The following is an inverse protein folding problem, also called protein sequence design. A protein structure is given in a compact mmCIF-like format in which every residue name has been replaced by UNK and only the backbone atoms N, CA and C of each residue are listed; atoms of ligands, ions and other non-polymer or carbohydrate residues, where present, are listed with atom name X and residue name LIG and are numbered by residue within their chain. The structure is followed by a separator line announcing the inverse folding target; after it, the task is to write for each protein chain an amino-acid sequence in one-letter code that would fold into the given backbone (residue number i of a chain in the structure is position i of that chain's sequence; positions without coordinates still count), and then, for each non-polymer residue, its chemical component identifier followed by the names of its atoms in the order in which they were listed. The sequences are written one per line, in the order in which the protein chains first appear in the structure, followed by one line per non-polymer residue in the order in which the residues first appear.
data_IF_123878108450
#
_entry.id   IF_123878108450
#
_cell.length_a   1.000
_cell.length_b   1.000
_cell.length_c   1.000
_cell.angle_alpha   90.00
_cell.angle_beta   90.00
_cell.angle_gamma   90.00
#
_symmetry.space_group_name_H-M   'P 1'
#
loop_
_entity.id
_entity.type
_entity.pdbx_description
1 polymer ?
#
# COMPACT_ATOMS: atom_id res chain seq x y z
N UNK A 1 1.05 -2.71 -30.32
CA UNK A 1 0.07 -3.68 -29.53
C UNK A 1 1.13 -4.40 -28.41
N UNK A 2 1.30 -3.68 -27.39
CA UNK A 2 0.18 -3.10 -26.16
C UNK A 2 0.81 -2.05 -25.23
N UNK A 3 -0.23 -0.99 -25.08
CA UNK A 3 -0.39 0.31 -24.46
C UNK A 3 -0.36 -0.23 -23.01
N UNK A 4 0.58 0.29 -22.13
CA UNK A 4 0.24 0.07 -20.62
C UNK A 4 -0.48 1.64 -20.49
N UNK A 5 -1.47 1.41 -19.35
CA UNK A 5 -2.11 2.50 -19.10
C UNK A 5 -1.44 3.64 -18.37
N UNK A 6 -1.56 4.56 -18.75
CA UNK A 6 -0.79 5.88 -17.72
C UNK A 6 -1.90 6.01 -17.05
N UNK A 7 -1.37 5.74 -15.96
CA UNK A 7 -2.34 5.93 -14.45
C UNK A 7 -2.00 7.35 -13.94
N UNK A 8 -2.68 8.54 -14.52
CA UNK A 8 -2.55 9.88 -14.36
C UNK A 8 -3.74 9.90 -12.98
N UNK A 9 -2.70 10.23 -12.06
CA UNK A 9 -3.91 10.00 -10.50
C UNK A 9 -3.92 11.58 -9.97
N UNK A 10 -5.07 11.88 -10.57
CA UNK A 10 -5.91 13.44 -9.86
C UNK A 10 -5.76 13.10 -8.30
N UNK A 11 -5.19 13.73 -7.46
CA UNK A 11 -5.65 13.92 -6.29
C UNK A 11 -6.39 14.86 -5.91
N UNK A 12 -7.75 14.79 -5.84
CA UNK A 12 -8.79 15.98 -5.45
C UNK A 12 -8.78 15.81 -4.21
N UNK A 13 -8.30 16.92 -3.29
CA UNK A 13 -8.19 17.35 -1.70
C UNK A 13 -9.79 17.36 -1.74
N UNK A 14 -10.66 16.41 -1.22
CA UNK A 14 -12.04 16.40 0.17
C UNK A 14 -11.03 15.97 1.28
N UNK A 15 -11.79 17.04 2.05
CA UNK A 15 -11.28 16.47 3.67
C UNK A 15 -11.09 15.13 4.40
N UNK A 16 -10.47 14.37 3.85
CA UNK A 16 -10.06 12.94 3.84
C UNK A 16 -8.18 12.82 3.62
N UNK A 17 -7.75 12.26 4.34
CA UNK A 17 -6.25 11.78 3.81
C UNK A 17 -6.37 10.53 2.53
N UNK A 18 -5.70 10.73 1.59
CA UNK A 18 -5.68 9.84 0.71
C UNK A 18 -5.18 8.56 1.02
N UNK A 19 -5.70 7.09 0.35
CA UNK A 19 -5.46 5.74 0.53
C UNK A 19 -4.23 5.60 0.02
N UNK A 20 -3.25 5.05 0.46
CA UNK A 20 -1.87 4.54 -0.22
C UNK A 20 -1.51 3.13 -0.67
N UNK A 21 -1.39 2.86 -1.75
CA UNK A 21 -0.62 1.56 -2.28
C UNK A 21 0.37 1.25 -1.78
N UNK A 22 1.34 0.50 -1.13
CA UNK A 22 2.34 0.27 -0.49
C UNK A 22 3.14 -0.78 -0.99
N UNK A 23 3.79 -1.30 -2.30
CA UNK A 23 4.37 -2.45 -2.46
C UNK A 23 5.85 -2.40 -2.26
N UNK A 24 6.20 -3.92 -1.31
CA UNK A 24 7.26 -4.16 -0.74
C UNK A 24 7.20 -4.04 0.99
N UNK A 25 6.74 -4.78 1.47
CA UNK A 25 6.76 -4.72 2.89
C UNK A 25 7.57 -5.54 3.98
N UNK A 26 9.26 -5.96 3.48
CA UNK A 26 10.26 -6.55 4.10
C UNK A 26 10.76 -5.32 5.12
N UNK A 27 11.64 -5.63 5.39
CA UNK A 27 12.56 -4.72 6.65
C UNK A 27 12.34 -3.49 6.29
N UNK A 28 12.58 -2.91 5.10
CA UNK A 28 12.59 -1.16 5.31
C UNK A 28 11.06 -1.12 4.99
N UNK A 29 9.97 -1.68 4.07
CA UNK A 29 8.67 -1.07 3.67
C UNK A 29 7.89 -1.49 4.82
N UNK A 30 7.71 -2.52 5.77
CA UNK A 30 7.14 -2.49 6.47
C UNK A 30 6.77 -1.53 7.45
N UNK A 31 8.30 -1.00 8.34
CA UNK A 31 8.43 0.01 9.25
C UNK A 31 7.79 1.31 8.51
N UNK A 32 7.75 1.36 7.67
CA UNK A 32 7.42 2.72 6.30
C UNK A 32 5.66 3.06 6.36
N UNK A 33 5.38 1.80 6.19
CA UNK A 33 3.66 1.62 5.61
C UNK A 33 3.17 1.77 7.42
N UNK A 34 3.53 1.26 8.33
CA UNK A 34 3.25 1.34 9.81
C UNK A 34 3.25 2.39 10.39
N UNK A 35 4.17 3.48 10.14
CA UNK A 35 4.29 5.15 10.41
C UNK A 35 2.73 5.79 9.29
N UNK A 36 2.35 5.65 8.61
CA UNK A 36 1.71 5.89 7.58
C UNK A 36 0.25 5.86 8.16
N UNK A 37 0.15 4.30 8.44
CA UNK A 37 -1.09 3.87 9.24
C UNK A 37 -1.78 4.76 10.77
N UNK A 38 -0.27 4.68 11.21
CA UNK A 38 -0.33 5.32 12.39
C UNK A 38 -0.34 7.14 12.49
N UNK A 39 -0.03 7.56 11.30
CA UNK A 39 -0.01 9.01 10.65
C UNK A 39 -1.66 9.05 10.45
N UNK A 40 -2.89 7.99 9.82
CA UNK A 40 -4.22 8.20 9.96
C UNK A 40 -3.88 8.14 8.55
N UNK A 41 -3.11 7.55 7.81
CA UNK A 41 -3.40 7.34 6.34
C UNK A 41 -3.99 5.66 6.28
N UNK A 42 -5.01 5.43 5.15
CA UNK A 42 -5.21 3.84 4.88
C UNK A 42 -4.28 3.17 4.16
N UNK A 43 -3.42 2.44 4.51
CA UNK A 43 -2.75 1.83 3.64
C UNK A 43 -2.80 0.68 3.50
N UNK A 44 -2.75 -0.11 2.10
CA UNK A 44 -3.35 -1.40 1.30
C UNK A 44 -1.67 -1.28 0.94
N UNK A 45 -0.75 -2.65 1.15
CA UNK A 45 0.32 -3.22 0.56
C UNK A 45 0.04 -4.89 0.57
N UNK A 46 1.62 -4.67 -0.71
CA UNK A 46 1.87 -5.94 -1.07
C UNK A 46 3.07 -6.76 -1.03
N UNK A 47 3.47 -7.57 -0.98
CA UNK A 47 4.73 -8.35 -1.01
C UNK A 47 4.86 -9.92 -1.13
N UNK A 48 6.28 -10.17 -1.95
CA UNK A 48 5.94 -11.70 -2.86
C UNK A 48 6.52 -12.83 -1.36
N UNK A 49 6.50 -11.86 -0.26
CA UNK A 49 6.96 -13.30 0.68
C UNK A 49 5.95 -13.19 1.87
N UNK A 50 5.28 -14.36 2.17
CA UNK A 50 4.23 -14.25 2.94
C UNK A 50 4.64 -13.95 4.49
N UNK A 51 5.80 -14.15 4.87
CA UNK A 51 6.31 -13.52 6.00
C UNK A 51 6.10 -11.92 6.14
N UNK A 52 6.38 -11.30 5.43
CA UNK A 52 6.55 -9.85 5.29
C UNK A 52 4.72 -9.58 5.24
N UNK A 53 4.27 -10.05 4.52
CA UNK A 53 2.52 -9.81 4.62
C UNK A 53 1.82 -10.07 5.90
N UNK A 54 2.19 -10.77 6.66
CA UNK A 54 1.60 -11.03 8.20
C UNK A 54 2.06 -10.09 9.12
N UNK A 55 3.56 -9.92 8.94
CA UNK A 55 3.87 -8.68 9.94
C UNK A 55 3.20 -7.38 9.13
N UNK A 56 2.74 -7.08 8.21
CA UNK A 56 2.41 -5.47 7.88
C UNK A 56 1.14 -5.88 8.37
N UNK A 57 0.45 -6.90 8.28
CA UNK A 57 -1.21 -7.09 8.71
C UNK A 57 -1.10 -7.00 10.37
N UNK A 58 0.10 -7.34 11.12
CA UNK A 58 -0.03 -7.29 12.27
C UNK A 58 0.06 -6.03 13.02
N UNK A 59 0.86 -5.33 11.60
CA UNK A 59 1.25 -3.46 12.29
C UNK A 59 0.24 -2.42 11.45
N UNK A 60 -1.58 -3.37 11.30
CA UNK A 60 -2.78 -2.57 10.60
C UNK A 60 -3.13 -2.27 9.13
N UNK A 61 -1.65 -2.88 8.21
CA UNK A 61 -1.58 -2.85 7.09
C UNK A 61 -2.66 -3.59 6.37
N UNK A 62 -3.70 -3.16 5.74
CA UNK A 62 -4.79 -3.91 4.54
C UNK A 62 -3.41 -4.61 3.53
N UNK A 63 -3.96 -5.92 3.06
CA UNK A 63 -3.37 -6.59 2.93
C UNK A 63 -4.15 -7.08 1.17
N UNK A 64 -3.30 -6.62 -0.02
CA UNK A 64 -3.19 -6.69 -1.17
C UNK A 64 -3.23 -8.18 -1.81
N UNK A 65 -4.28 -9.09 -2.79
CA UNK A 65 -3.92 -10.87 -3.22
C UNK A 65 -2.81 -10.48 -4.05
N UNK A 66 -2.52 -9.38 -4.83
CA UNK A 66 -1.38 -8.78 -5.89
C UNK A 66 -0.78 -7.44 -5.94
N UNK A 67 0.27 -7.36 -6.71
CA UNK A 67 0.41 -5.58 -6.69
C UNK A 67 -0.04 -5.04 -7.31
N UNK A 68 -1.52 -5.40 -8.53
CA UNK A 68 -2.36 -5.22 -8.77
C UNK A 68 -3.42 -4.35 -8.25
N UNK A 69 -3.80 -5.32 -6.85
CA UNK A 69 -4.89 -5.15 -6.21
C UNK A 69 -5.05 -4.19 -4.95
N UNK A 70 -3.37 -3.59 -4.81
CA UNK A 70 -3.00 -2.49 -3.85
C UNK A 70 -3.46 -1.18 -4.23
N UNK A 71 -4.14 -1.45 -5.43
CA UNK A 71 -4.50 0.30 -5.80
C UNK A 71 -5.81 0.90 -5.58
#
# INVERSE_FOLDING_TARGET
MTEKPETTGTHGSSGALPDIAFIGLGHMGGPMAANLVTAGYRVIGFDLVPEALETARAAGIGIAGSGPDAV
#
